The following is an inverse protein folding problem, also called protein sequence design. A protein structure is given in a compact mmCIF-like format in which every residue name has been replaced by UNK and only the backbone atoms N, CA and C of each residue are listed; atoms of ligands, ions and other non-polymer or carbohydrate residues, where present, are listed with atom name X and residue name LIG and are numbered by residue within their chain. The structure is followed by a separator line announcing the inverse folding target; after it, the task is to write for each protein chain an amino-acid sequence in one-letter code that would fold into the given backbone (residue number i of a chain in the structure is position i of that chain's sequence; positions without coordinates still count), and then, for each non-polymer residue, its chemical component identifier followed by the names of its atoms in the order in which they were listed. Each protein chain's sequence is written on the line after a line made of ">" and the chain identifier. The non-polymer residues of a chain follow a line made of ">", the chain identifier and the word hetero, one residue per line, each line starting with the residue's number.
data_IF_696307105234
#
_entry.id   IF_696307105234
#
_cell.length_a   1.000
_cell.length_b   1.000
_cell.length_c   1.000
_cell.angle_alpha   90.00
_cell.angle_beta   90.00
_cell.angle_gamma   90.00
#
_symmetry.space_group_name_H-M   'P 1'
#
loop_
_entity.id
_entity.type
_entity.pdbx_description
1 polymer ?
#
# COMPACT_ATOMS: atom_id res chain seq x y z
N UNK A 1 6.31 43.93 33.69
CA UNK A 1 6.64 44.02 31.95
C UNK A 1 6.62 42.67 30.98
N UNK A 2 5.75 41.91 31.77
CA UNK A 2 5.79 40.05 31.80
C UNK A 2 4.38 39.26 31.26
N UNK A 3 3.56 39.59 31.30
CA UNK A 3 2.37 39.13 30.92
C UNK A 3 1.60 39.56 29.96
N UNK A 4 1.92 39.79 28.74
CA UNK A 4 1.36 39.69 27.32
C UNK A 4 1.93 38.69 26.77
N UNK A 5 2.70 37.95 27.00
CA UNK A 5 3.52 36.99 25.95
C UNK A 5 2.86 35.34 25.82
N UNK A 6 1.90 35.18 26.88
CA UNK A 6 1.26 33.62 27.04
C UNK A 6 -0.14 33.37 26.50
N UNK A 7 -0.54 34.70 25.97
CA UNK A 7 -2.31 34.93 25.65
C UNK A 7 -2.27 34.50 23.69
N UNK A 8 -1.35 34.25 23.02
CA UNK A 8 -1.45 34.10 21.86
C UNK A 8 -1.10 32.66 20.99
N UNK A 9 -1.09 31.51 22.11
CA UNK A 9 -0.97 30.16 21.52
C UNK A 9 -2.07 29.61 21.48
N UNK A 10 -3.20 29.64 21.71
CA UNK A 10 -4.27 29.39 22.19
C UNK A 10 -5.65 28.76 20.74
N UNK A 11 -5.08 29.85 20.16
CA UNK A 11 -5.91 30.18 18.79
C UNK A 11 -6.00 29.65 17.50
N UNK A 12 -5.07 28.74 17.20
CA UNK A 12 -4.86 27.85 15.86
C UNK A 12 -5.98 26.70 16.22
N UNK A 13 -6.43 26.32 17.03
CA UNK A 13 -6.68 24.75 17.64
C UNK A 13 -8.26 24.04 17.13
N UNK A 14 -8.98 24.84 16.07
CA UNK A 14 -9.91 24.51 15.33
C UNK A 14 -10.57 24.86 14.25
N UNK A 15 -10.09 25.85 13.66
CA UNK A 15 -10.71 26.83 12.51
C UNK A 15 -9.57 25.66 11.31
N UNK A 16 -8.69 25.58 11.60
CA UNK A 16 -7.85 25.18 10.32
C UNK A 16 -7.67 23.93 10.17
N UNK A 17 -7.74 22.70 11.32
CA UNK A 17 -8.13 21.46 11.36
C UNK A 17 -9.17 20.96 9.97
N UNK A 18 -10.36 21.52 9.56
CA UNK A 18 -11.15 21.09 8.21
C UNK A 18 -10.40 21.66 6.86
N UNK A 19 -9.64 22.84 6.86
CA UNK A 19 -8.73 23.13 6.17
C UNK A 19 -7.60 22.28 5.69
N UNK A 20 -7.08 21.86 6.63
CA UNK A 20 -6.08 20.88 6.13
C UNK A 20 -6.23 19.26 6.35
N UNK A 21 -7.46 18.59 7.07
CA UNK A 21 -8.07 17.68 6.11
C UNK A 21 -8.59 17.60 4.96
N UNK A 22 -9.43 18.77 4.52
CA UNK A 22 -9.42 18.70 2.91
C UNK A 22 -8.84 18.95 2.02
N UNK A 23 -7.32 19.76 2.69
CA UNK A 23 -6.26 19.57 1.21
C UNK A 23 -5.63 18.30 1.99
N UNK A 24 -5.31 17.49 2.54
CA UNK A 24 -4.38 15.90 3.02
C UNK A 24 -5.88 14.95 1.43
N UNK A 25 -6.89 14.86 2.27
CA UNK A 25 -7.95 14.31 1.33
C UNK A 25 -7.88 14.57 -0.07
N UNK A 26 -7.76 15.99 -0.30
CA UNK A 26 -7.23 16.40 -2.25
C UNK A 26 -5.80 16.36 -2.83
N UNK A 27 -5.11 15.49 -1.75
CA UNK A 27 -3.82 14.95 -2.40
C UNK A 27 -3.94 13.96 -2.33
N UNK A 28 -4.85 12.82 -1.79
CA UNK A 28 -5.11 11.46 -1.87
C UNK A 28 -4.90 11.09 -3.52
N UNK A 29 -4.21 9.93 -3.79
CA UNK A 29 -4.76 9.40 -5.11
C UNK A 29 -5.65 8.32 -4.86
N UNK A 30 -6.88 9.18 -5.19
CA UNK A 30 -8.19 7.81 -5.50
C UNK A 30 -8.14 7.17 -6.46
N UNK A 31 -7.75 7.37 -7.06
CA UNK A 31 -7.45 6.52 -8.51
C UNK A 31 -6.72 5.02 -8.14
N UNK A 32 -5.23 5.01 -7.09
CA UNK A 32 -4.67 4.24 -6.82
C UNK A 32 -5.74 3.16 -5.84
N UNK A 33 -6.05 4.53 -4.41
CA UNK A 33 -7.28 3.98 -3.50
C UNK A 33 -8.35 2.86 -4.59
N UNK A 34 -8.97 2.98 -4.94
CA UNK A 34 -10.06 2.80 -6.28
C UNK A 34 -9.46 1.25 -6.68
N UNK A 35 -8.20 1.41 -7.41
CA UNK A 35 -7.54 0.15 -7.70
C UNK A 35 -7.46 -0.87 -6.45
N UNK A 36 -6.98 -0.36 -5.21
CA UNK A 36 -6.55 -1.26 -4.06
C UNK A 36 -7.80 -1.86 -3.90
N UNK A 37 -8.59 -0.57 -3.49
CA UNK A 37 -10.13 -1.49 -3.24
C UNK A 37 -10.85 -2.68 -4.67
N UNK A 38 -10.50 -2.38 -5.38
CA UNK A 38 -11.47 -3.20 -6.28
C UNK A 38 -10.57 -4.50 -6.20
N UNK A 39 -9.00 -4.32 -6.33
CA UNK A 39 -8.15 -5.02 -5.97
C UNK A 39 -8.45 -6.48 -4.65
N UNK A 40 -8.62 -6.01 -3.78
CA UNK A 40 -9.31 -6.53 -2.62
C UNK A 40 -10.32 -6.95 -2.50
N UNK A 41 -11.50 -6.33 -3.19
CA UNK A 41 -12.81 -6.95 -3.22
C UNK A 41 -12.46 -8.17 -3.86
N UNK A 42 -11.53 -8.44 -5.13
CA UNK A 42 -12.08 -9.50 -5.98
C UNK A 42 -10.63 -10.25 -5.52
N UNK A 43 -9.82 -10.41 -4.97
CA UNK A 43 -9.11 -11.63 -3.89
C UNK A 43 -9.75 -11.44 -2.94
N UNK A 44 -10.59 -11.04 -2.13
CA UNK A 44 -11.32 -11.20 -1.00
C UNK A 44 -12.70 -12.57 -1.40
N UNK A 45 -13.15 -12.14 -2.69
CA UNK A 45 -14.42 -12.90 -2.93
C UNK A 45 -13.92 -14.66 -3.73
N UNK A 46 -12.67 -14.37 -3.93
CA UNK A 46 -12.09 -15.54 -4.71
C UNK A 46 -11.89 -16.41 -3.79
N UNK A 47 -10.88 -15.52 -2.56
CA UNK A 47 -10.50 -16.02 -1.22
C UNK A 47 -11.87 -17.01 -0.65
N UNK A 48 -12.82 -15.95 0.01
CA UNK A 48 -13.89 -16.83 0.57
C UNK A 48 -14.77 -17.77 -0.66
N UNK A 49 -14.89 -17.64 -1.70
CA UNK A 49 -15.36 -18.49 -2.69
C UNK A 49 -14.49 -20.09 -2.57
N UNK A 50 -12.95 -19.99 -2.15
CA UNK A 50 -12.49 -21.45 -2.52
C UNK A 50 -12.44 -22.10 -0.92
N UNK A 51 -12.60 -20.87 0.35
CA UNK A 51 -13.24 -21.55 1.44
C UNK A 51 -14.68 -22.14 1.41
N UNK A 52 -15.33 -21.52 1.28
CA UNK A 52 -16.92 -22.26 0.91
C UNK A 52 -17.07 -23.22 0.23
N UNK A 53 -16.26 -23.49 -0.93
CA UNK A 53 -16.27 -24.82 -1.13
C UNK A 53 -15.35 -25.48 -0.84
N UNK A 54 -14.87 -25.56 0.40
CA UNK A 54 -13.77 -26.49 1.02
C UNK A 54 -12.82 -27.17 0.13
N UNK A 55 -12.44 -25.84 -0.92
CA UNK A 55 -11.60 -26.22 -2.02
C UNK A 55 -9.83 -26.50 -1.41
N UNK A 56 -9.42 -27.63 -0.64
CA UNK A 56 -8.07 -27.55 -0.48
C UNK A 56 -7.33 -26.93 -0.71
N UNK A 57 -6.80 -26.64 -2.60
CA UNK A 57 -5.67 -26.12 -2.53
C UNK A 57 -6.20 -24.75 -2.76
N UNK A 58 -6.88 -24.08 -1.86
CA UNK A 58 -7.14 -22.55 -1.83
C UNK A 58 -6.07 -21.99 -1.07
N UNK A 59 -5.84 -22.52 0.48
CA UNK A 59 -5.07 -22.34 1.39
C UNK A 59 -3.33 -22.33 0.74
N UNK A 60 -2.78 -23.18 0.30
CA UNK A 60 -1.51 -23.01 -0.34
C UNK A 60 -1.58 -22.46 -0.90
N UNK A 61 -1.99 -22.13 -2.44
CA UNK A 61 -2.37 -21.29 -3.65
C UNK A 61 -1.93 -20.38 -2.70
N UNK A 62 -3.10 -19.33 -2.23
CA UNK A 62 -2.68 -18.45 -1.20
C UNK A 62 -1.59 -17.72 -0.34
N UNK A 63 -0.89 -18.85 0.25
CA UNK A 63 0.00 -18.64 0.81
C UNK A 63 0.88 -18.69 -0.33
N UNK A 64 1.14 -19.45 -1.32
CA UNK A 64 1.94 -19.10 -2.24
C UNK A 64 2.08 -17.89 -3.00
N UNK A 65 0.78 -17.00 -3.33
CA UNK A 65 0.80 -15.78 -4.30
C UNK A 65 1.11 -14.79 -3.61
N UNK A 66 0.76 -14.75 -1.60
CA UNK A 66 1.51 -14.11 -0.81
C UNK A 66 2.63 -13.80 -0.70
N UNK A 67 3.54 -14.71 -0.75
CA UNK A 67 4.61 -15.19 -0.77
C UNK A 67 5.28 -14.68 -1.72
N UNK A 68 5.38 -15.25 -3.03
CA UNK A 68 5.76 -15.18 -4.16
C UNK A 68 5.46 -13.33 -4.39
N UNK A 69 4.39 -12.79 -4.41
CA UNK A 69 4.14 -11.47 -4.35
C UNK A 69 5.28 -10.57 -3.17
N UNK A 70 5.03 -11.05 -1.99
CA UNK A 70 5.89 -10.21 -1.02
C UNK A 70 7.52 -10.13 -1.22
N UNK A 71 8.04 -10.92 -2.34
CA UNK A 71 9.78 -11.58 -2.58
C UNK A 71 9.59 -10.76 -3.73
N UNK A 72 8.43 -10.86 -5.02
CA UNK A 72 8.44 -10.26 -6.02
C UNK A 72 8.81 -8.92 -5.51
N UNK A 73 8.37 -8.23 -4.94
CA UNK A 73 7.95 -6.70 -4.79
C UNK A 73 9.84 -6.49 -3.67
N UNK A 74 9.81 -6.96 -2.48
CA UNK A 74 11.15 -6.83 -2.10
C UNK A 74 12.79 -6.90 -3.47
N UNK A 75 12.68 -7.95 -4.31
CA UNK A 75 13.39 -7.93 -5.17
C UNK A 75 13.69 -6.48 -6.03
N UNK A 76 12.55 -6.13 -6.33
CA UNK A 76 12.13 -5.13 -7.10
C UNK A 76 11.92 -4.12 -6.56
N UNK A 77 11.89 -3.41 -5.30
CA UNK A 77 12.39 -2.83 -4.16
C UNK A 77 13.51 -3.23 -3.58
N UNK A 78 14.61 -4.03 -3.91
CA UNK A 78 15.48 -4.00 -3.22
C UNK A 78 16.58 -2.73 -3.64
N UNK A 79 16.59 -1.67 -2.69
CA UNK A 79 17.65 -0.52 -3.38
C UNK A 79 16.78 0.93 -2.41
N UNK A 80 15.26 0.37 -1.68
CA UNK A 80 14.63 1.26 -0.69
C UNK A 80 14.67 3.01 -1.27
N UNK A 81 14.74 3.15 -2.80
CA UNK A 81 15.49 4.35 -3.49
C UNK A 81 13.56 4.99 -3.72
N UNK A 82 13.09 5.68 -2.47
CA UNK A 82 11.86 6.21 -2.77
C UNK A 82 11.70 7.05 -4.06
N UNK A 83 12.91 7.79 -4.49
CA UNK A 83 13.09 8.80 -5.84
C UNK A 83 13.52 8.06 -6.92
N UNK A 84 13.74 7.91 -8.36
CA UNK A 84 14.71 7.69 -9.35
C UNK A 84 15.76 8.64 -9.41
N UNK A 85 16.99 8.20 -9.26
CA UNK A 85 18.14 8.96 -9.26
C UNK A 85 18.19 10.04 -10.92
N UNK A 86 18.18 11.37 -10.53
CA UNK A 86 19.00 12.27 -11.88
C UNK A 86 19.54 11.23 -12.31
N UNK A 87 19.56 11.82 -14.09
CA UNK A 87 20.51 11.42 -15.23
C UNK A 87 22.00 12.08 -14.97
N UNK A 88 22.10 12.93 -13.93
CA UNK A 88 23.26 14.05 -13.18
C UNK A 88 23.56 12.65 -12.07
N UNK A 89 22.80 11.84 -11.40
CA UNK A 89 23.62 11.38 -10.43
C UNK A 89 23.83 9.65 -10.54
N UNK A 90 23.85 9.79 -11.91
CA UNK A 90 24.42 8.20 -12.32
C UNK A 90 25.87 8.42 -13.20
N UNK A 91 26.45 7.77 -13.36
CA UNK A 91 28.25 7.11 -13.55
C UNK A 91 28.11 8.40 -14.71
N UNK A 92 29.33 9.06 -14.29
CA UNK A 92 29.61 9.77 -15.17
C UNK A 92 29.80 8.82 -16.40
N UNK A 93 30.70 8.07 -16.28
CA UNK A 93 31.17 7.32 -17.54
C UNK A 93 30.64 6.54 -18.22
N UNK A 94 29.16 6.67 -18.34
CA UNK A 94 27.45 5.92 -18.80
C UNK A 94 27.74 6.89 -20.05
N UNK A 95 26.81 6.57 -21.16
CA UNK A 95 26.64 7.42 -22.29
C UNK A 95 25.61 7.58 -22.32
N UNK A 96 25.32 8.61 -22.56
CA UNK A 96 23.45 9.28 -22.61
C UNK A 96 22.55 8.21 -22.92
N UNK A 97 22.71 7.48 -23.75
CA UNK A 97 21.79 6.28 -24.55
C UNK A 97 21.74 5.22 -23.26
N UNK A 98 22.99 5.01 -22.06
CA UNK A 98 22.75 4.28 -20.99
C UNK A 98 21.91 4.60 -20.15
N UNK A 99 22.47 5.86 -19.84
CA UNK A 99 21.51 6.79 -18.78
C UNK A 99 20.11 6.86 -19.09
N UNK A 100 20.01 6.81 -20.18
CA UNK A 100 18.38 7.08 -20.53
C UNK A 100 17.89 5.68 -20.69
N UNK A 101 18.46 4.43 -21.23
CA UNK A 101 17.59 2.83 -20.43
C UNK A 101 17.38 2.84 -19.50
N UNK A 102 18.29 2.91 -18.41
CA UNK A 102 18.29 2.99 -17.27
C UNK A 102 17.23 3.32 -16.28
N UNK A 103 17.56 4.50 -16.46
CA UNK A 103 16.11 5.61 -16.12
C UNK A 103 14.65 5.32 -16.62
N UNK A 104 14.51 4.35 -18.31
CA UNK A 104 13.42 4.30 -17.95
C UNK A 104 12.65 2.71 -17.41
N UNK A 105 14.36 1.81 -17.79
CA UNK A 105 14.01 0.75 -16.66
C UNK A 105 13.49 0.84 -15.48
N UNK A 106 13.75 2.19 -14.68
CA UNK A 106 13.82 2.27 -13.52
C UNK A 106 12.37 2.87 -13.51
N UNK A 107 11.79 3.73 -14.14
CA UNK A 107 10.61 4.15 -14.33
C UNK A 107 9.32 3.06 -14.70
N UNK A 108 9.46 1.56 -15.32
CA UNK A 108 8.73 0.74 -15.72
C UNK A 108 8.99 0.09 -14.51
N UNK A 109 9.91 -0.03 -13.50
CA UNK A 109 9.94 -0.97 -12.33
C UNK A 109 9.01 -0.55 -11.41
N UNK A 110 9.24 0.90 -11.22
CA UNK A 110 8.46 1.56 -10.04
C UNK A 110 6.79 1.25 -10.53
N UNK A 111 6.71 1.10 -11.73
CA UNK A 111 5.05 1.28 -12.08
C UNK A 111 4.54 -0.04 -11.51
N UNK A 112 5.30 -1.49 -11.95
CA UNK A 112 5.19 -2.38 -11.84
C UNK A 112 5.51 -2.74 -10.09
N UNK A 113 5.76 -1.97 -9.56
CA UNK A 113 6.02 -2.39 -7.98
C UNK A 113 5.15 -1.96 -6.88
N UNK A 114 4.46 -0.81 -7.70
CA UNK A 114 3.19 -0.22 -7.42
C UNK A 114 1.98 -1.04 -7.21
N UNK A 115 2.28 -1.83 -8.30
CA UNK A 115 0.96 -2.86 -8.43
C UNK A 115 1.44 -3.68 -7.51
N UNK A 116 2.61 -4.22 -7.43
CA UNK A 116 2.83 -5.26 -7.07
C UNK A 116 2.80 -5.30 -5.50
N UNK A 117 2.63 -4.04 -5.23
CA UNK A 117 2.07 -3.35 -3.50
C UNK A 117 0.52 -3.75 -3.11
N UNK A 118 0.20 -3.16 -3.84
CA UNK A 118 -1.66 -3.31 -3.74
C UNK A 118 -1.95 -4.49 -3.92
N UNK A 119 -1.51 -5.44 -4.94
CA UNK A 119 -1.70 -7.03 -4.56
C UNK A 119 -1.14 -7.79 -3.46
N UNK A 120 -0.15 -7.52 -3.23
CA UNK A 120 0.35 -8.11 -1.91
C UNK A 120 -0.47 -7.25 -0.24
N UNK A 121 -0.91 -5.87 -0.51
CA UNK A 121 -1.35 -5.36 0.68
C UNK A 121 -2.87 -6.17 0.90
N UNK A 122 -3.45 -6.23 -0.22
CA UNK A 122 -4.94 -6.46 -0.69
C UNK A 122 -5.08 -8.17 -0.19
N UNK A 123 -4.09 -9.25 -0.86
CA UNK A 123 -3.87 -10.70 0.09
C UNK A 123 -3.84 -10.20 1.63
N UNK A 124 -2.49 -9.47 2.31
CA UNK A 124 -2.31 -9.55 3.54
C UNK A 124 -3.69 -8.71 4.27
N UNK A 125 -4.30 -7.42 3.81
CA UNK A 125 -5.62 -7.30 4.32
C UNK A 125 -6.75 -8.43 4.41
N UNK A 126 -6.84 -9.45 3.44
CA UNK A 126 -7.60 -10.46 3.30
C UNK A 126 -7.63 -11.49 4.14
N UNK A 127 -6.25 -11.74 4.47
CA UNK A 127 -5.47 -12.59 5.82
C UNK A 127 -6.25 -11.92 7.01
N UNK A 128 -6.53 -10.80 7.23
CA UNK A 128 -6.46 -10.25 8.85
C UNK A 128 -7.75 -10.12 8.49
N UNK A 129 -8.79 -9.80 7.58
CA UNK A 129 -10.05 -9.90 7.77
C UNK A 129 -10.96 -11.05 8.56
N UNK A 130 -9.80 -12.46 7.38
CA UNK A 130 -10.05 -13.61 8.14
C UNK A 130 -9.95 -13.90 9.59
N UNK A 131 -8.73 -13.93 9.89
CA UNK A 131 -8.00 -14.07 11.20
C UNK A 131 -8.74 -13.19 12.36
N UNK A 132 -9.19 -12.07 12.05
CA UNK A 132 -9.98 -11.21 12.83
C UNK A 132 -11.64 -11.80 12.96
N UNK A 133 -12.06 -11.91 11.95
CA UNK A 133 -13.48 -12.77 11.93
C UNK A 133 -13.23 -14.27 12.72
N UNK A 134 -12.15 -14.93 12.63
CA UNK A 134 -12.17 -16.01 13.26
C UNK A 134 -11.55 -15.80 14.65
N UNK A 135 -10.91 -14.51 15.02
CA UNK A 135 -11.16 -14.47 16.44
C UNK A 135 -12.31 -14.08 16.94
N UNK A 136 -12.92 -13.31 16.32
CA UNK A 136 -14.16 -12.49 16.89
C UNK A 136 -15.43 -13.67 17.40
N UNK A 137 -15.73 -14.57 16.26
CA UNK A 137 -15.80 -16.24 16.55
C UNK A 137 -15.34 -16.92 17.67
N UNK A 138 -14.34 -16.83 17.62
CA UNK A 138 -13.68 -17.79 18.56
C UNK A 138 -14.06 -16.96 20.52
N UNK A 139 -14.05 -15.89 20.31
CA UNK A 139 -14.48 -14.67 21.17
C UNK A 139 -15.87 -15.13 21.93
N UNK A 140 -16.65 -15.50 20.83
CA UNK A 140 -18.02 -16.08 21.18
C UNK A 140 -19.24 -14.68 20.87
N UNK A 141 -18.47 -13.74 19.63
CA UNK A 141 -18.94 -12.92 19.29
C UNK A 141 -19.78 -13.37 17.95
N UNK A 142 -21.25 -13.76 17.93
CA UNK A 142 -21.88 -14.04 16.63
C UNK A 142 -21.55 -12.87 15.38
N UNK A 143 -20.58 -13.30 15.02
CA UNK A 143 -19.92 -12.88 13.49
C UNK A 143 -20.23 -14.10 12.35
N UNK A 144 -21.64 -14.39 12.04
CA UNK A 144 -21.57 -14.78 11.11
C UNK A 144 -22.80 -13.77 9.93
N UNK A 145 -21.63 -13.82 8.73
CA UNK A 145 -21.79 -13.35 7.17
C UNK A 145 -21.54 -14.67 6.07
#
# INVERSE_FOLDING_TARGET
>A
MADKKRKKRSTVSASEAPSQLMRTIKSFNWGLFGLFLLTFLIVSVLYRVGMFYEWYPTIPIYFALTLCSGLVYAFYNRGLMGRLPKAEELNESWTDEQKQTFLAEAAARKKKSRFLLILFAALLLTFFFDALLALLDSAGMDVSF
#
